data_IF_686832799780
#
_entry.id   IF_686832799780
#
_cell.length_a   1.000
_cell.length_b   1.000
_cell.length_c   1.000
_cell.angle_alpha   90.00
_cell.angle_beta   90.00
_cell.angle_gamma   90.00
#
_symmetry.space_group_name_H-M   'P 1'
#
loop_
_entity.id
_entity.type
_entity.pdbx_description
1 polymer ?
#
# COMPACT_ATOMS: atom_id res chain seq x y z
N UNK A 1 -44.85 75.50 -4.45
CA UNK A 1 -43.60 74.25 -4.73
C UNK A 1 -42.67 74.25 -3.83
N UNK A 2 -41.91 73.39 -3.04
CA UNK A 2 -42.72 72.24 -2.74
C UNK A 2 -42.16 72.20 -1.12
N UNK A 3 -42.92 71.30 -0.09
CA UNK A 3 -42.15 70.70 0.91
C UNK A 3 -42.01 69.35 0.89
N UNK A 4 -40.58 69.09 1.52
CA UNK A 4 -40.63 68.08 2.04
C UNK A 4 -39.29 68.07 3.41
N UNK A 5 -40.10 67.57 4.19
CA UNK A 5 -40.58 66.76 5.37
C UNK A 5 -39.45 65.56 5.22
N UNK A 6 -38.92 65.36 6.70
CA UNK A 6 -37.82 64.26 6.74
C UNK A 6 -38.76 62.96 6.95
N UNK A 7 -37.61 61.43 6.74
CA UNK A 7 -38.48 60.32 7.44
C UNK A 7 -37.00 59.83 6.81
N UNK A 8 -36.21 59.38 8.14
CA UNK A 8 -36.46 57.74 9.06
C UNK A 8 -35.53 56.72 8.69
N UNK A 9 -34.41 57.14 9.38
CA UNK A 9 -33.97 55.60 9.51
C UNK A 9 -34.13 54.10 9.06
N UNK A 10 -33.70 53.41 8.34
CA UNK A 10 -33.56 52.44 8.48
C UNK A 10 -32.57 51.41 8.17
N UNK A 11 -31.80 51.00 9.01
CA UNK A 11 -31.08 50.34 9.48
C UNK A 11 -32.22 48.87 9.70
N UNK A 12 -31.95 47.92 8.90
CA UNK A 12 -32.22 46.68 8.61
C UNK A 12 -32.06 45.94 7.71
N UNK A 13 -31.65 44.72 7.58
CA UNK A 13 -30.99 43.74 6.80
C UNK A 13 -29.75 43.09 5.87
N UNK A 14 -28.79 44.36 6.47
CA UNK A 14 -27.50 43.59 6.04
C UNK A 14 -26.58 42.74 7.37
N UNK A 15 -27.38 42.34 7.85
CA UNK A 15 -26.70 41.19 8.99
C UNK A 15 -27.04 39.90 8.34
N UNK A 16 -28.42 39.01 7.48
CA UNK A 16 -28.95 38.15 7.75
C UNK A 16 -28.35 37.13 6.55
N UNK A 17 -27.42 38.00 5.44
CA UNK A 17 -26.61 37.50 4.32
C UNK A 17 -24.99 36.48 4.86
N UNK A 18 -24.60 36.84 6.09
CA UNK A 18 -23.47 36.86 6.49
C UNK A 18 -23.43 35.64 7.29
N UNK A 19 -24.43 35.02 8.09
CA UNK A 19 -24.95 34.24 8.37
C UNK A 19 -24.79 32.81 8.34
N UNK A 20 -25.52 32.89 6.68
CA UNK A 20 -25.44 31.38 5.87
C UNK A 20 -24.56 30.65 5.36
N UNK A 21 -23.37 31.08 5.45
CA UNK A 21 -22.19 30.40 4.94
C UNK A 21 -21.52 30.17 5.89
N UNK A 22 -21.75 29.94 7.28
CA UNK A 22 -20.64 29.30 8.29
C UNK A 22 -21.93 28.26 8.93
N UNK A 23 -23.03 27.49 8.30
CA UNK A 23 -23.43 26.38 8.54
C UNK A 23 -23.23 25.26 7.71
N UNK A 24 -22.28 25.38 6.74
CA UNK A 24 -21.23 24.31 5.64
C UNK A 24 -20.05 24.04 5.97
N UNK A 25 -20.13 23.84 7.93
CA UNK A 25 -19.05 22.69 7.49
C UNK A 25 -19.62 21.87 8.05
N UNK A 26 -19.44 21.07 6.69
CA UNK A 26 -20.34 19.57 6.34
C UNK A 26 -19.29 18.46 7.08
N UNK A 27 -20.01 17.65 8.02
CA UNK A 27 -19.63 16.43 8.50
C UNK A 27 -19.09 16.05 7.65
N UNK A 28 -17.64 15.46 7.45
CA UNK A 28 -16.87 14.63 6.52
C UNK A 28 -17.04 13.35 6.74
N UNK A 29 -18.24 12.61 6.28
CA UNK A 29 -18.33 10.95 6.47
C UNK A 29 -16.88 10.62 6.78
N UNK A 30 -16.81 9.39 7.79
CA UNK A 30 -15.89 8.54 8.24
C UNK A 30 -15.55 7.77 6.58
N UNK A 31 -13.93 7.83 6.39
CA UNK A 31 -14.31 7.00 5.14
C UNK A 31 -14.33 5.28 6.00
N UNK A 32 -15.04 4.58 4.63
CA UNK A 32 -15.51 3.64 5.30
C UNK A 32 -14.01 2.62 5.07
N UNK A 33 -14.14 1.03 5.65
CA UNK A 33 -13.22 0.19 5.41
C UNK A 33 -12.66 -0.32 4.31
N UNK A 34 -13.86 -0.21 3.33
CA UNK A 34 -13.52 -0.65 1.83
C UNK A 34 -13.13 0.18 0.91
N UNK A 35 -13.34 1.36 1.44
CA UNK A 35 -12.57 2.65 0.60
C UNK A 35 -11.23 2.57 0.01
N UNK A 36 -10.95 2.36 -1.11
CA UNK A 36 -9.71 2.07 -1.59
C UNK A 36 -9.00 3.93 -1.20
N UNK A 37 -7.40 3.35 -0.68
CA UNK A 37 -6.50 4.66 -0.01
C UNK A 37 -5.58 4.23 -1.32
N UNK A 38 -4.55 4.84 -1.77
CA UNK A 38 -4.00 5.34 -2.67
C UNK A 38 -2.86 6.23 -2.12
N UNK A 39 -1.68 5.26 -2.34
CA UNK A 39 0.03 6.09 -2.30
C UNK A 39 0.94 5.64 -3.55
N UNK A 40 0.93 7.18 -4.14
CA UNK A 40 2.41 7.23 -4.92
C UNK A 40 3.36 6.73 -4.25
N UNK A 41 4.31 6.37 -5.15
CA UNK A 41 5.92 6.22 -4.83
C UNK A 41 6.66 7.53 -6.11
N UNK A 42 7.26 8.12 -5.63
CA UNK A 42 8.21 9.24 -6.33
C UNK A 42 9.13 8.19 -7.62
N UNK A 43 9.21 8.75 -8.35
CA UNK A 43 10.17 8.50 -9.66
C UNK A 43 11.70 7.96 -8.60
N UNK A 44 12.17 9.55 -7.86
CA UNK A 44 13.44 9.49 -7.42
C UNK A 44 13.60 7.96 -6.63
N UNK A 45 11.88 7.76 -5.56
CA UNK A 45 12.14 6.35 -4.54
C UNK A 45 11.77 5.27 -5.22
N UNK A 46 11.57 5.53 -6.78
CA UNK A 46 11.42 4.12 -7.94
C UNK A 46 12.85 3.48 -8.22
N UNK A 47 13.53 4.82 -8.95
CA UNK A 47 15.33 4.51 -9.23
C UNK A 47 15.99 4.34 -7.40
N UNK A 48 15.77 4.64 -6.74
CA UNK A 48 16.68 4.35 -5.45
C UNK A 48 16.52 2.68 -5.12
N UNK A 49 15.03 2.76 -5.43
CA UNK A 49 14.49 0.83 -5.36
C UNK A 49 15.70 -0.06 -6.25
N UNK A 50 15.66 0.59 -7.42
CA UNK A 50 16.03 -0.16 -8.38
C UNK A 50 17.71 -0.04 -8.21
N UNK A 51 18.45 0.65 -7.74
CA UNK A 51 19.88 0.90 -7.28
C UNK A 51 19.86 0.24 -6.17
N UNK A 52 19.23 0.14 -4.80
CA UNK A 52 18.96 -0.67 -4.01
C UNK A 52 19.34 -2.12 -4.14
N UNK A 53 18.39 -2.76 -4.74
CA UNK A 53 18.36 -4.28 -5.18
C UNK A 53 19.03 -4.62 -6.07
N UNK A 54 20.32 -5.25 -5.87
CA UNK A 54 21.25 -5.95 -6.52
C UNK A 54 21.22 -7.33 -6.38
N UNK A 55 21.46 -7.95 -7.49
CA UNK A 55 21.16 -9.85 -7.59
C UNK A 55 21.75 -10.21 -6.23
N UNK A 56 23.07 -9.60 -6.07
CA UNK A 56 23.74 -10.42 -5.01
C UNK A 56 22.58 -10.14 -3.49
N UNK A 57 22.48 -8.68 -3.15
CA UNK A 57 21.32 -8.72 -2.18
C UNK A 57 19.61 -9.34 -2.49
N UNK A 58 19.58 -9.70 -3.45
CA UNK A 58 18.07 -9.94 -3.65
C UNK A 58 18.59 -12.09 -3.32
N UNK A 59 19.54 -12.69 -3.87
CA UNK A 59 20.17 -13.58 -3.42
C UNK A 59 20.32 -14.08 -1.97
N UNK A 60 20.71 -12.99 -1.03
CA UNK A 60 20.99 -13.10 0.35
C UNK A 60 19.81 -12.87 1.10
N UNK A 61 19.00 -12.37 0.69
CA UNK A 61 17.15 -11.45 1.48
C UNK A 61 16.47 -13.09 1.01
N UNK A 62 16.77 -13.88 -0.15
CA UNK A 62 16.41 -15.59 -0.21
C UNK A 62 16.74 -16.65 0.79
N UNK A 63 17.83 -16.38 0.70
CA UNK A 63 18.39 -17.52 1.70
C UNK A 63 18.18 -17.09 3.38
N UNK A 64 18.22 -15.99 3.75
CA UNK A 64 17.74 -15.80 4.43
C UNK A 64 16.62 -15.86 5.07
N UNK A 65 15.08 -15.59 4.02
CA UNK A 65 13.96 -16.17 4.77
C UNK A 65 13.79 -17.91 4.47
N UNK A 66 14.69 -18.23 3.39
CA UNK A 66 14.40 -20.00 3.42
C UNK A 66 14.97 -20.34 4.92
N UNK A 67 16.20 -20.07 5.46
CA UNK A 67 16.38 -20.17 6.76
C UNK A 67 16.03 -19.92 7.68
N UNK A 68 15.00 -18.94 7.73
CA UNK A 68 14.01 -18.35 8.91
C UNK A 68 12.89 -19.42 8.47
N UNK A 69 12.12 -19.95 7.46
CA UNK A 69 10.75 -20.90 7.49
C UNK A 69 12.02 -21.96 7.96
N UNK A 70 12.99 -22.23 7.70
CA UNK A 70 13.60 -23.92 8.24
C UNK A 70 13.15 -23.80 9.66
N UNK A 71 13.58 -22.44 10.25
CA UNK A 71 13.61 -22.60 11.52
C UNK A 71 12.09 -22.65 12.62
N UNK A 72 11.22 -22.40 11.82
CA UNK A 72 9.95 -22.48 11.78
C UNK A 72 9.33 -23.61 11.52
N UNK A 73 9.70 -24.09 10.52
CA UNK A 73 9.89 -25.79 10.63
C UNK A 73 9.74 -26.84 11.24
N UNK A 74 11.27 -26.56 12.00
CA UNK A 74 12.09 -27.25 13.14
C UNK A 74 11.24 -27.05 14.31
N UNK A 75 10.43 -25.69 14.48
CA UNK A 75 10.16 -25.92 15.92
C UNK A 75 9.15 -26.43 16.07
N UNK A 76 9.86 -27.58 17.51
CA UNK A 76 8.56 -28.47 18.08
C UNK A 76 6.88 -28.06 18.77
N UNK A 77 6.87 -26.48 18.69
CA UNK A 77 5.56 -26.42 18.92
C UNK A 77 4.86 -25.09 17.70
N UNK A 78 5.39 -25.96 16.82
CA UNK A 78 4.45 -25.41 15.21
C UNK A 78 3.57 -26.39 14.91
N UNK A 79 2.48 -25.82 14.87
CA UNK A 79 0.95 -26.70 14.68
C UNK A 79 0.81 -26.48 13.74
N UNK A 80 1.74 -25.64 12.69
CA UNK A 80 1.30 -25.42 11.25
C UNK A 80 1.51 -26.32 10.22
N UNK A 81 1.62 -27.31 10.36
CA UNK A 81 1.66 -28.22 8.60
C UNK A 81 1.43 -27.29 7.23
N UNK A 82 2.62 -26.36 7.14
CA UNK A 82 3.12 -26.19 5.80
C UNK A 82 3.47 -27.27 4.61
N UNK A 83 2.11 -27.49 4.25
CA UNK A 83 2.19 -28.44 3.07
C UNK A 83 2.73 -27.72 1.66
N UNK A 84 4.07 -28.09 1.45
CA UNK A 84 4.54 -27.27 0.14
C UNK A 84 3.85 -28.36 -0.88
N UNK A 85 2.99 -27.58 -1.73
CA UNK A 85 1.80 -27.69 -2.70
C UNK A 85 3.33 -27.40 -4.15
N UNK A 86 3.77 -28.25 -4.32
CA UNK A 86 4.48 -28.17 -5.76
C UNK A 86 3.67 -28.36 -7.04
N UNK A 87 4.25 -27.35 -8.36
CA UNK A 87 3.27 -26.95 -8.97
C UNK A 87 3.38 -28.82 -9.60
N UNK A 88 2.18 -29.24 -10.43
CA UNK A 88 2.72 -30.56 -11.47
C UNK A 88 3.80 -30.49 -11.86
N UNK A 89 4.76 -31.60 -12.21
CA UNK A 89 6.05 -30.75 -12.82
C UNK A 89 5.85 -30.91 -13.93
N UNK A 90 6.79 -30.04 -14.68
CA UNK A 90 6.79 -28.91 -15.76
C UNK A 90 5.42 -27.92 -16.23
N UNK A 91 5.07 -27.55 -14.87
CA UNK A 91 3.90 -26.38 -14.72
C UNK A 91 4.70 -25.12 -14.06
N UNK A 92 5.18 -24.09 -14.84
CA UNK A 92 5.60 -22.74 -14.78
C UNK A 92 4.62 -21.88 -14.24
N UNK A 93 4.45 -21.43 -13.05
CA UNK A 93 3.63 -20.36 -12.71
C UNK A 93 4.15 -18.81 -13.00
N UNK A 94 3.77 -18.71 -14.68
CA UNK A 94 4.63 -17.25 -15.25
C UNK A 94 4.18 -16.16 -14.60
N UNK A 95 2.96 -16.23 -13.94
CA UNK A 95 2.09 -15.14 -13.85
C UNK A 95 3.16 -14.69 -12.10
N UNK A 96 3.86 -15.45 -11.27
CA UNK A 96 4.00 -15.28 -10.46
C UNK A 96 5.43 -15.00 -9.90
N UNK A 97 5.86 -13.84 -9.19
CA UNK A 97 7.30 -13.51 -9.05
C UNK A 97 7.38 -12.79 -7.74
N UNK A 98 8.86 -12.72 -6.89
CA UNK A 98 9.20 -11.99 -6.15
C UNK A 98 9.16 -10.35 -5.90
N UNK A 99 8.11 -10.11 -4.80
CA UNK A 99 8.45 -8.73 -4.40
C UNK A 99 8.99 -8.49 -3.17
N UNK A 100 10.15 -7.68 -3.80
CA UNK A 100 11.56 -6.98 -2.53
C UNK A 100 10.88 -6.24 -2.05
N UNK A 101 11.50 -5.69 -0.83
CA UNK A 101 11.00 -4.52 -0.32
C UNK A 101 12.00 -4.34 0.97
N UNK A 102 11.93 -2.99 2.18
CA UNK A 102 12.63 -3.28 3.48
C UNK A 102 11.52 -2.85 4.05
N UNK A 103 12.09 -3.34 5.27
CA UNK A 103 10.89 -3.02 7.22
C UNK A 103 11.55 -2.67 7.08
N UNK A 104 11.89 -1.19 8.02
CA UNK A 104 12.82 -0.58 8.88
C UNK A 104 14.14 -0.72 9.07
N UNK A 105 14.69 -1.24 7.28
CA UNK A 105 15.48 -0.99 6.39
C UNK A 105 16.58 -2.13 6.82
N UNK A 106 15.62 -3.44 7.11
CA UNK A 106 16.18 -4.93 6.55
C UNK A 106 15.20 -5.38 5.94
N UNK A 107 16.52 -6.40 4.75
CA UNK A 107 15.89 -6.69 3.54
C UNK A 107 14.95 -7.77 3.98
N UNK A 108 13.88 -7.75 2.85
CA UNK A 108 12.52 -8.34 3.04
C UNK A 108 12.23 -8.80 1.68
N UNK A 109 11.29 -10.15 1.74
CA UNK A 109 10.37 -9.98 -0.09
C UNK A 109 9.09 -10.85 0.54
N UNK A 110 8.45 -11.14 -0.64
CA UNK A 110 7.10 -11.33 -0.28
C UNK A 110 6.75 -12.18 -1.93
N UNK A 111 5.41 -12.97 -1.72
CA UNK A 111 5.10 -13.26 -2.99
C UNK A 111 3.95 -12.34 -3.70
N UNK A 112 4.40 -11.75 -5.15
CA UNK A 112 2.89 -11.46 -5.89
C UNK A 112 2.43 -11.72 -7.16
N UNK A 113 1.36 -11.92 -7.47
CA UNK A 113 1.02 -12.56 -8.89
C UNK A 113 0.33 -11.06 -10.13
N UNK A 114 1.04 -11.38 -11.02
CA UNK A 114 0.72 -10.18 -11.87
C UNK A 114 -0.90 -10.66 -12.01
N UNK A 115 -1.95 -9.47 -12.01
CA UNK A 115 -3.81 -9.64 -12.11
C UNK A 115 -3.60 -8.95 -13.14
N UNK A 116 -4.63 -9.64 -14.24
CA UNK A 116 -5.86 -9.05 -15.20
C UNK A 116 -6.07 -7.86 -14.78
N UNK A 117 -5.13 -6.66 -15.81
CA UNK A 117 -5.84 -5.57 -15.67
C UNK A 117 -5.81 -4.39 -16.98
N UNK A 118 -6.59 -3.74 -17.09
CA UNK A 118 -6.99 -3.27 -18.32
C UNK A 118 -5.54 -2.23 -18.42
N UNK A 119 -4.49 -2.13 -17.59
CA UNK A 119 -3.42 -0.88 -17.88
C UNK A 119 -2.22 -2.63 -17.88
N UNK A 120 -1.85 -3.73 -17.97
CA UNK A 120 -1.44 -4.81 -17.58
C UNK A 120 -0.27 -4.48 -16.90
N UNK A 121 -0.50 -3.73 -15.84
CA UNK A 121 0.65 -3.53 -14.91
C UNK A 121 0.65 -3.50 -13.57
N UNK A 122 -0.22 -4.51 -12.73
CA UNK A 122 -0.99 -4.48 -12.09
C UNK A 122 -0.68 -6.29 -10.83
N UNK A 123 -0.12 -6.15 -10.28
CA UNK A 123 0.08 -7.19 -8.74
C UNK A 123 -0.91 -7.05 -8.11
N UNK A 124 -1.29 -8.39 -7.73
CA UNK A 124 -1.71 -8.61 -5.83
C UNK A 124 -0.47 -9.26 -4.89
N UNK A 125 -0.63 -8.68 -3.86
CA UNK A 125 0.23 -9.22 -2.12
C UNK A 125 -0.63 -8.82 -1.37
N UNK A 126 -0.20 -9.28 -0.22
CA UNK A 126 -0.68 -9.05 0.78
C UNK A 126 -0.40 -7.32 1.20
N UNK A 127 -1.32 -7.06 1.90
CA UNK A 127 -1.19 -5.25 2.40
C UNK A 127 0.16 -5.29 3.22
N UNK A 128 0.86 -6.19 4.18
CA UNK A 128 1.96 -5.96 5.15
C UNK A 128 2.67 -6.38 4.14
N UNK A 129 2.93 -6.89 3.04
CA UNK A 129 4.29 -6.73 2.36
C UNK A 129 4.10 -5.48 1.50
N UNK A 130 3.71 -4.29 1.30
CA UNK A 130 3.67 -3.22 0.94
C UNK A 130 3.69 -2.03 1.25
N UNK A 131 2.61 -2.12 2.66
CA UNK A 131 1.94 -0.47 3.58
C UNK A 131 1.76 -1.27 5.69
N UNK A 132 2.50 -0.48 5.75
CA UNK A 132 2.25 -0.59 7.52
C UNK A 132 1.32 0.49 7.71
N UNK A 133 0.21 -0.20 8.88
CA UNK A 133 -1.09 0.40 8.63
C UNK A 133 -0.75 2.08 9.55
N UNK A 134 -1.52 2.94 9.68
CA UNK A 134 -1.25 4.27 10.04
C UNK A 134 -1.17 4.00 11.84
N UNK A 135 -2.04 2.93 12.61
CA UNK A 135 -2.15 2.60 14.30
C UNK A 135 -0.85 2.25 14.25
N UNK A 136 0.25 1.40 13.31
CA UNK A 136 1.91 0.90 13.46
C UNK A 136 2.73 1.63 12.89
N UNK A 137 3.11 3.14 13.26
CA UNK A 137 3.81 3.83 12.45
C UNK A 137 5.19 4.03 13.23
N UNK A 138 5.68 2.91 13.68
CA UNK A 138 6.98 2.25 13.49
C UNK A 138 7.76 1.86 12.49
N UNK A 139 6.80 0.77 12.03
CA UNK A 139 7.13 0.03 10.61
C UNK A 139 7.32 0.71 9.68
N UNK A 140 8.21 0.79 8.94
CA UNK A 140 8.77 1.38 7.44
C UNK A 140 8.56 0.61 6.80
N UNK A 141 7.92 0.55 5.70
CA UNK A 141 8.12 -0.15 4.31
C UNK A 141 8.83 0.47 3.24
N UNK A 142 9.51 0.16 2.66
CA UNK A 142 9.71 1.37 1.22
C UNK A 142 11.20 0.25 0.35
N UNK A 143 11.63 0.68 -0.89
CA UNK A 143 12.19 0.23 -2.00
C UNK A 143 11.76 -1.47 -2.35
N UNK A 144 10.45 -0.83 -2.82
CA UNK A 144 9.16 -1.85 -3.42
C UNK A 144 10.03 -1.84 -4.91
N UNK A 145 9.78 -3.44 -5.39
CA UNK A 145 10.74 -3.95 -6.86
C UNK A 145 10.19 -5.41 -6.38
N UNK A 146 9.02 -5.67 -7.48
CA UNK A 146 8.83 -6.82 -8.34
C UNK A 146 9.27 -7.43 -9.29
N UNK A 147 9.86 -8.20 -9.37
CA UNK A 147 10.79 -9.87 -10.35
C UNK A 147 9.69 -10.45 -10.36
N UNK A 148 9.08 -10.45 -11.62
CA UNK A 148 8.69 -11.56 -12.41
C UNK A 148 9.36 -13.27 -12.83
N UNK A 149 8.53 -13.97 -12.43
CA UNK A 149 8.96 -15.14 -12.34
C UNK A 149 10.60 -15.32 -12.07
N UNK A 150 10.85 -14.73 -10.72
CA UNK A 150 12.16 -14.90 -9.60
C UNK A 150 12.58 -16.27 -9.78
N UNK A 151 13.58 -16.95 -10.21
CA UNK A 151 14.19 -18.04 -10.06
C UNK A 151 15.66 -18.40 -9.90
N UNK A 152 15.90 -18.58 -8.34
CA UNK A 152 17.67 -18.31 -8.23
C UNK A 152 18.15 -17.71 -8.96
N UNK A 153 17.70 -15.89 -8.57
CA UNK A 153 18.81 -14.91 -9.32
C UNK A 153 18.27 -14.91 -10.95
N UNK A 154 17.88 -15.51 -11.30
CA UNK A 154 16.51 -15.14 -12.69
C UNK A 154 15.34 -14.14 -12.64
N UNK A 155 14.99 -13.72 -13.68
CA UNK A 155 13.70 -13.02 -13.62
C UNK A 155 13.75 -12.78 -15.01
N UNK A 156 12.02 -12.31 -15.46
CA UNK A 156 11.45 -12.38 -16.74
C UNK A 156 10.80 -10.77 -16.68
N UNK A 157 11.18 -10.03 -15.58
CA UNK A 157 10.97 -8.92 -15.93
C UNK A 157 11.08 -8.48 -14.16
N UNK A 158 11.77 -6.79 -14.29
CA UNK A 158 12.09 -6.16 -12.86
C UNK A 158 11.22 -4.99 -13.07
N UNK A 159 10.59 -4.89 -12.00
CA UNK A 159 9.44 -3.54 -11.99
C UNK A 159 9.35 -2.68 -11.01
N UNK A 160 9.95 -1.72 -10.59
CA UNK A 160 9.61 -0.76 -9.53
C UNK A 160 8.17 -0.30 -9.18
N UNK A 161 7.73 -0.37 -8.02
CA UNK A 161 6.38 0.31 -7.82
C UNK A 161 5.87 1.25 -7.69
N UNK A 162 4.82 1.64 -8.62
CA UNK A 162 4.30 3.45 -8.94
C UNK A 162 3.14 3.57 -7.70
N UNK A 163 2.30 2.55 -7.79
CA UNK A 163 1.37 2.69 -6.85
C UNK A 163 0.93 1.84 -5.92
N UNK A 164 0.73 2.19 -4.65
CA UNK A 164 0.20 0.86 -3.46
C UNK A 164 -1.48 1.72 -3.81
N UNK A 165 -2.07 0.45 -4.02
CA UNK A 165 -4.12 0.46 -3.79
C UNK A 165 -4.15 -0.53 -2.44
N UNK A 166 -4.38 0.13 -1.56
CA UNK A 166 -4.87 -0.66 -0.35
C UNK A 166 -6.51 -0.40 0.43
N UNK A 167 -7.29 -0.77 0.78
CA UNK A 167 -8.45 -0.89 1.84
C UNK A 167 -8.34 0.27 2.88
N UNK A 168 -8.94 1.10 2.91
CA UNK A 168 -8.70 2.07 4.03
C UNK A 168 -8.84 1.67 5.93
N UNK A 169 -9.74 0.17 6.20
CA UNK A 169 -9.28 -0.94 6.68
C UNK A 169 -7.72 -1.19 7.20
N UNK A 170 -7.10 -1.82 6.35
CA UNK A 170 -5.76 -1.74 5.95
C UNK A 170 -5.19 -0.54 6.40
N UNK A 171 -5.12 0.22 5.90
CA UNK A 171 -4.37 1.65 5.61
C UNK A 171 -3.96 2.02 6.76
N UNK A 172 -5.38 2.43 7.44
CA UNK A 172 -5.62 2.38 9.00
C UNK A 172 -5.16 1.78 10.49
N UNK A 173 -6.03 0.68 10.54
CA UNK A 173 -5.36 -0.34 11.27
C UNK A 173 -4.89 -1.78 11.30
N UNK A 174 -4.49 -2.16 9.97
CA UNK A 174 -3.89 -3.28 10.19
C UNK A 174 -4.92 -4.52 9.95
N UNK A 175 -4.51 -5.51 9.68
CA UNK A 175 -5.21 -6.48 10.49
C UNK A 175 -5.80 -6.44 11.70
N UNK A 176 -7.11 -6.14 12.25
CA UNK A 176 -8.27 -6.48 13.22
C UNK A 176 -8.57 -7.89 13.84
N UNK A 177 -8.58 -8.31 12.98
CA UNK A 177 -9.15 -10.05 13.07
C UNK A 177 -8.62 -11.03 12.39
N UNK A 178 -7.58 -12.24 13.40
CA UNK A 178 -7.41 -13.26 13.47
C UNK A 178 -7.74 -13.72 14.72
#
# INVERSE_FOLDING_TARGET
MGQFQTNRFYFGNAVVFTLLVLLSLGAQAKPSDNEVVVQSISQEEQNAALEYWTPERMAATQAMQAQAIKMINDDPGNISESKHISTPAGTEILTAGLLFFRVNGEDSSCTANVVQAATKSVIATAGHCVQSPANEPHERIDHLVFLLNYNHGRWDGRFPVRNIYTVNGWSQQGIRWF
#
